data_IF_053416832793
#
_entry.id   IF_053416832793
#
_cell.length_a   1.000
_cell.length_b   1.000
_cell.length_c   1.000
_cell.angle_alpha   90.00
_cell.angle_beta   90.00
_cell.angle_gamma   90.00
#
_symmetry.space_group_name_H-M   'P 1'
#
loop_
_entity.id
_entity.type
_entity.pdbx_description
1 polymer ?
#
# COMPACT_ATOMS: atom_id res chain seq x y z
N UNK A 1 -14.20 -18.88 -9.25
CA UNK A 1 -14.41 -20.00 -8.31
C UNK A 1 -14.43 -21.04 -9.71
N UNK A 2 -13.46 -22.21 -9.84
CA UNK A 2 -14.11 -23.11 -10.40
C UNK A 2 -14.86 -24.72 -10.25
N UNK A 3 -15.60 -24.34 -10.13
CA UNK A 3 -16.58 -26.02 -9.51
C UNK A 3 -15.75 -26.84 -9.90
N UNK A 4 -15.33 -28.09 -8.79
CA UNK A 4 -14.47 -29.54 -8.54
C UNK A 4 -15.56 -30.59 -9.64
N UNK A 5 -14.50 -31.52 -9.91
CA UNK A 5 -15.38 -32.57 -11.10
C UNK A 5 -16.14 -33.42 -10.28
N UNK A 6 -16.23 -33.78 -9.18
CA UNK A 6 -17.88 -34.39 -8.66
C UNK A 6 -18.70 -33.30 -8.40
N UNK A 7 -18.86 -31.76 -8.64
CA UNK A 7 -19.72 -31.01 -8.62
C UNK A 7 -20.16 -31.07 -10.44
N UNK A 8 -19.46 -30.86 -11.23
CA UNK A 8 -19.30 -31.24 -12.95
C UNK A 8 -19.92 -32.64 -13.02
N UNK A 9 -19.78 -33.44 -12.41
CA UNK A 9 -20.84 -35.00 -13.02
C UNK A 9 -21.95 -34.74 -12.04
N UNK A 10 -22.08 -34.13 -11.15
CA UNK A 10 -23.78 -34.00 -11.02
C UNK A 10 -24.31 -32.91 -11.39
N UNK A 11 -23.82 -31.91 -12.52
CA UNK A 11 -24.26 -30.96 -12.92
C UNK A 11 -24.47 -31.54 -14.13
N UNK A 12 -23.14 -32.80 -14.79
CA UNK A 12 -24.10 -33.14 -16.51
C UNK A 12 -25.25 -34.23 -16.34
N UNK A 13 -25.26 -34.76 -15.01
CA UNK A 13 -26.45 -35.54 -14.94
C UNK A 13 -27.20 -35.14 -14.77
N UNK A 14 -27.49 -33.82 -14.26
CA UNK A 14 -28.89 -33.23 -13.84
C UNK A 14 -29.26 -32.79 -14.90
N UNK A 15 -28.41 -32.12 -16.05
CA UNK A 15 -28.52 -31.54 -17.50
C UNK A 15 -28.83 -32.62 -18.30
N UNK A 16 -28.69 -33.68 -17.75
CA UNK A 16 -29.19 -34.94 -18.92
C UNK A 16 -27.61 -34.43 -20.40
N UNK A 17 -27.05 -34.46 -20.11
CA UNK A 17 -25.98 -34.16 -20.81
C UNK A 17 -24.82 -35.92 -21.67
N UNK A 18 -24.72 -35.43 -23.17
CA UNK A 18 -24.24 -37.35 -23.17
C UNK A 18 -22.75 -37.26 -23.05
N UNK A 19 -23.11 -38.46 -22.94
CA UNK A 19 -21.20 -38.78 -22.40
C UNK A 19 -19.87 -38.31 -23.41
N UNK A 20 -20.19 -37.93 -24.85
CA UNK A 20 -19.25 -37.13 -25.66
C UNK A 20 -19.00 -35.54 -24.58
N UNK A 21 -20.44 -34.43 -24.73
CA UNK A 21 -20.56 -33.57 -23.96
C UNK A 21 -19.77 -33.50 -22.43
N UNK A 22 -20.24 -34.42 -21.54
CA UNK A 22 -20.10 -34.58 -20.33
C UNK A 22 -18.49 -34.89 -20.45
N UNK A 23 -17.77 -35.51 -21.63
CA UNK A 23 -16.12 -36.18 -21.37
C UNK A 23 -15.57 -34.52 -22.04
N UNK A 24 -15.94 -33.58 -22.83
CA UNK A 24 -15.85 -32.32 -23.32
C UNK A 24 -15.40 -31.13 -22.45
N UNK A 25 -16.51 -31.52 -21.32
CA UNK A 25 -16.73 -30.10 -20.87
C UNK A 25 -15.99 -30.93 -19.48
N UNK A 26 -15.14 -31.44 -19.49
CA UNK A 26 -14.19 -32.23 -18.25
C UNK A 26 -12.71 -31.76 -18.65
N UNK A 27 -12.52 -31.81 -19.99
CA UNK A 27 -11.58 -31.60 -20.85
C UNK A 27 -11.35 -30.02 -20.55
N UNK A 28 -12.04 -29.44 -20.52
CA UNK A 28 -11.96 -27.95 -20.24
C UNK A 28 -11.84 -27.82 -19.00
N UNK A 29 -12.49 -28.14 -17.81
CA UNK A 29 -12.04 -27.92 -16.94
C UNK A 29 -10.50 -28.52 -16.47
N UNK A 30 -10.20 -29.14 -16.68
CA UNK A 30 -8.61 -29.68 -16.83
C UNK A 30 -7.84 -28.93 -17.60
N UNK A 31 -8.44 -28.52 -18.89
CA UNK A 31 -7.68 -27.21 -19.51
C UNK A 31 -7.72 -25.90 -18.58
N UNK A 32 -8.84 -25.56 -18.01
CA UNK A 32 -8.43 -24.34 -17.03
C UNK A 32 -8.37 -24.49 -15.81
N UNK A 33 -7.64 -25.61 -15.38
CA UNK A 33 -7.36 -25.54 -13.99
C UNK A 33 -5.73 -25.93 -14.16
N UNK A 34 -5.52 -26.39 -15.49
CA UNK A 34 -4.05 -26.81 -15.85
C UNK A 34 -3.10 -25.10 -16.93
N UNK A 35 -4.48 -24.44 -17.03
CA UNK A 35 -4.28 -23.17 -17.78
C UNK A 35 -3.58 -22.26 -15.88
N UNK A 36 -2.03 -21.46 -16.29
CA UNK A 36 -1.88 -20.95 -15.45
C UNK A 36 -2.83 -19.40 -15.14
N UNK A 37 -3.59 -19.49 -13.73
CA UNK A 37 -4.43 -18.42 -13.82
C UNK A 37 -4.20 -17.26 -14.36
N UNK A 38 -4.62 -16.97 -15.64
CA UNK A 38 -4.67 -15.90 -16.51
C UNK A 38 -5.39 -15.12 -15.50
N UNK A 39 -5.35 -14.36 -14.46
CA UNK A 39 -5.39 -13.09 -14.47
C UNK A 39 -4.54 -11.91 -15.66
N UNK A 40 -5.21 -12.15 -16.14
CA UNK A 40 -5.20 -10.62 -17.40
C UNK A 40 -4.03 -9.95 -16.49
N UNK A 41 -3.14 -10.19 -16.97
CA UNK A 41 -1.57 -9.27 -16.81
C UNK A 41 -1.65 -8.10 -17.92
N UNK A 42 -2.76 -7.24 -17.51
CA UNK A 42 -2.38 -6.26 -18.56
C UNK A 42 -1.01 -5.60 -18.28
N UNK A 43 -0.14 -5.56 -19.22
CA UNK A 43 1.13 -5.27 -19.05
C UNK A 43 2.21 -5.94 -18.72
N UNK A 44 3.58 -6.13 -19.09
CA UNK A 44 4.68 -5.90 -19.34
C UNK A 44 4.85 -5.93 -17.80
N UNK A 45 5.68 -6.87 -16.94
CA UNK A 45 6.81 -6.53 -15.75
C UNK A 45 7.41 -5.39 -16.54
N UNK A 46 7.22 -4.03 -16.20
CA UNK A 46 8.03 -2.99 -16.20
C UNK A 46 8.38 -3.04 -14.48
N UNK A 47 10.03 -3.28 -14.21
CA UNK A 47 10.17 -3.07 -12.65
C UNK A 47 8.98 -2.27 -11.47
N UNK A 48 9.21 -3.51 -10.95
CA UNK A 48 8.08 -3.14 -9.56
C UNK A 48 8.11 -1.45 -9.05
N UNK A 49 9.16 -0.56 -9.59
CA UNK A 49 9.38 0.83 -9.20
C UNK A 49 9.34 1.66 -10.32
N UNK A 50 8.71 1.81 -11.27
CA UNK A 50 8.82 2.52 -12.42
C UNK A 50 7.80 3.06 -12.48
N UNK A 51 6.33 2.55 -12.61
CA UNK A 51 5.56 3.15 -12.71
C UNK A 51 4.44 4.47 -11.69
N UNK A 52 4.58 4.04 -10.46
CA UNK A 52 4.82 5.04 -9.53
C UNK A 52 5.48 6.05 -9.15
N UNK A 53 6.52 6.05 -9.43
CA UNK A 53 7.79 6.39 -10.02
C UNK A 53 7.38 7.65 -11.13
N UNK A 54 6.64 7.24 -12.27
CA UNK A 54 6.47 8.59 -13.09
C UNK A 54 5.09 9.22 -12.75
N UNK A 55 3.97 8.32 -12.40
CA UNK A 55 3.33 8.81 -12.07
C UNK A 55 3.73 9.95 -10.42
N UNK A 56 4.11 9.86 -9.82
CA UNK A 56 4.43 10.41 -8.69
C UNK A 56 5.47 11.61 -9.04
N UNK A 57 6.84 11.80 -9.78
CA UNK A 57 7.23 12.40 -10.24
C UNK A 57 6.74 13.55 -11.03
N UNK A 58 5.42 12.99 -12.08
CA UNK A 58 4.58 14.13 -12.88
C UNK A 58 3.93 14.95 -12.35
N UNK A 59 3.53 14.63 -10.87
CA UNK A 59 2.02 15.14 -9.73
C UNK A 59 2.47 16.27 -9.28
N UNK A 60 1.70 17.23 -9.52
CA UNK A 60 1.93 18.54 -8.44
C UNK A 60 0.94 18.41 -7.11
N UNK A 61 0.00 17.52 -7.26
CA UNK A 61 -0.69 17.17 -5.88
C UNK A 61 -0.16 15.63 -5.93
N UNK A 62 0.12 15.02 -4.60
CA UNK A 62 -0.18 13.54 -4.27
C UNK A 62 -0.89 13.99 -2.87
N UNK A 63 -1.59 12.51 -2.95
CA UNK A 63 -2.63 12.50 -2.02
C UNK A 63 -2.68 10.90 -1.43
N UNK A 64 -1.72 10.71 -0.27
CA UNK A 64 -2.17 8.84 0.20
C UNK A 64 -2.71 8.66 1.59
N UNK A 65 -3.25 7.77 1.49
CA UNK A 65 -4.10 6.77 2.54
C UNK A 65 -3.27 5.76 2.61
N UNK A 66 -2.57 5.56 4.09
CA UNK A 66 -2.26 4.16 4.26
C UNK A 66 -2.49 3.81 5.76
N UNK A 67 -3.05 2.59 5.84
CA UNK A 67 -3.49 1.71 7.64
C UNK A 67 -2.54 0.58 7.45
N UNK A 68 -1.58 0.22 6.55
CA UNK A 68 -0.77 -1.46 7.45
C UNK A 68 0.88 -0.69 6.97
N UNK A 69 1.31 -0.10 6.08
CA UNK A 69 2.36 0.32 6.27
C UNK A 69 2.77 1.80 5.74
N UNK A 70 4.01 2.54 5.88
CA UNK A 70 3.83 4.33 5.94
C UNK A 70 4.10 4.23 3.98
N UNK A 71 3.81 5.64 4.26
CA UNK A 71 4.10 5.51 2.45
C UNK A 71 5.29 6.20 2.39
N UNK A 72 5.81 4.81 0.85
CA UNK A 72 7.25 5.11 0.86
C UNK A 72 8.02 6.71 0.97
N UNK A 73 7.21 7.83 0.56
CA UNK A 73 8.02 8.64 0.44
C UNK A 73 8.29 9.41 2.02
N UNK A 74 7.68 8.72 2.97
CA UNK A 74 7.66 9.14 4.39
C UNK A 74 8.95 8.32 4.69
N UNK A 75 8.97 6.79 4.61
CA UNK A 75 9.79 6.16 5.25
C UNK A 75 11.68 6.22 5.22
N UNK A 76 11.85 6.11 6.65
CA UNK A 76 13.49 6.47 6.91
C UNK A 76 13.66 5.09 6.03
N UNK A 77 15.34 5.33 5.36
CA UNK A 77 15.80 4.34 5.27
C UNK A 77 16.21 2.60 5.58
N UNK A 78 16.05 2.80 6.90
CA UNK A 78 16.14 1.95 8.02
C UNK A 78 14.31 0.97 7.39
N UNK A 79 13.51 1.72 7.51
CA UNK A 79 11.87 1.38 7.45
C UNK A 79 11.99 0.82 6.31
N UNK A 80 12.71 1.68 4.67
CA UNK A 80 12.40 1.12 3.53
C UNK A 80 12.99 0.18 3.21
N UNK A 81 14.41 -0.21 3.86
CA UNK A 81 15.17 -1.60 3.49
C UNK A 81 14.33 -2.71 4.11
N UNK A 82 13.95 -2.76 5.54
CA UNK A 82 12.83 -3.31 5.88
C UNK A 82 11.59 -4.31 5.36
N UNK A 83 10.73 -3.00 4.71
CA UNK A 83 10.00 -2.82 3.65
C UNK A 83 10.48 -4.43 2.64
N UNK A 84 11.57 -3.62 2.34
CA UNK A 84 12.30 -4.66 0.74
C UNK A 84 12.59 -6.13 1.34
N UNK A 85 12.98 -5.91 2.58
CA UNK A 85 13.92 -7.37 2.91
C UNK A 85 12.74 -8.23 3.17
N UNK A 86 11.67 -8.25 3.23
CA UNK A 86 10.12 -8.81 3.77
C UNK A 86 9.85 -9.10 2.30
N UNK A 87 10.22 -8.92 1.23
CA UNK A 87 9.75 -8.93 -0.45
C UNK A 87 10.10 -10.45 -0.77
N UNK A 88 9.20 -11.14 -1.19
CA UNK A 88 9.75 -12.43 -1.70
C UNK A 88 11.12 -12.76 -2.89
N UNK A 89 11.75 -13.28 -3.15
CA UNK A 89 12.93 -13.22 -3.83
C UNK A 89 13.70 -11.92 -3.64
N UNK A 90 14.12 -11.04 -2.50
CA UNK A 90 14.76 -9.84 -2.10
C UNK A 90 16.36 -10.24 -2.42
N UNK A 91 17.24 -9.65 -2.78
CA UNK A 91 18.77 -9.58 -3.08
C UNK A 91 19.31 -8.77 -1.90
N UNK A 92 20.56 -8.44 -1.76
CA UNK A 92 20.61 -7.53 -0.59
C UNK A 92 21.20 -6.41 -1.36
N UNK A 93 22.07 -6.81 -3.29
CA UNK A 93 22.12 -5.42 -4.24
C UNK A 93 20.50 -4.59 -4.60
N UNK A 94 19.62 -5.91 -4.63
CA UNK A 94 18.35 -5.19 -4.77
C UNK A 94 17.87 -4.52 -3.60
N UNK A 95 17.91 -4.45 -2.79
CA UNK A 95 17.47 -4.02 -1.85
C UNK A 95 18.31 -2.73 -1.53
N UNK A 96 19.21 -2.69 -1.51
CA UNK A 96 20.16 -1.20 -1.86
C UNK A 96 19.96 -0.16 -3.00
N UNK A 97 19.42 -0.55 -3.92
CA UNK A 97 19.21 0.02 -5.06
C UNK A 97 17.89 0.56 -5.06
N UNK A 98 16.46 -0.25 -4.48
CA UNK A 98 15.06 0.08 -4.25
C UNK A 98 15.01 0.54 -3.00
N UNK A 99 15.79 1.01 -1.87
CA UNK A 99 16.15 1.59 -0.93
C UNK A 99 16.80 3.29 -1.57
N UNK A 100 17.85 2.75 -1.81
CA UNK A 100 18.62 4.06 -2.99
C UNK A 100 17.13 5.41 -3.64
N UNK A 101 16.31 4.21 -4.41
CA UNK A 101 15.20 4.63 -5.32
C UNK A 101 14.23 5.32 -4.17
N UNK A 102 13.82 4.79 -3.31
CA UNK A 102 12.79 5.49 -2.65
C UNK A 102 13.50 6.81 -2.11
N UNK A 103 14.56 6.68 -1.45
CA UNK A 103 15.29 7.55 -1.13
C UNK A 103 15.17 8.95 -1.95
N UNK A 104 15.65 8.97 -3.14
CA UNK A 104 15.49 9.97 -4.27
C UNK A 104 14.34 10.60 -3.95
N UNK A 105 13.36 9.67 -3.95
CA UNK A 105 11.89 10.20 -4.48
C UNK A 105 11.80 11.04 -3.79
N UNK A 106 12.25 11.00 -2.25
CA UNK A 106 11.71 11.83 -0.92
C UNK A 106 12.25 13.07 -1.36
N UNK A 107 12.96 13.77 -2.21
CA UNK A 107 13.92 14.90 -2.72
C UNK A 107 12.31 15.39 -2.96
N UNK A 108 11.08 15.05 -3.43
CA UNK A 108 10.27 15.58 -4.14
C UNK A 108 9.48 16.27 -2.99
N UNK A 109 9.15 15.73 -1.88
CA UNK A 109 8.70 16.50 -0.90
C UNK A 109 9.30 17.98 -0.66
N UNK A 110 10.30 18.08 -0.81
CA UNK A 110 11.02 19.09 -0.57
C UNK A 110 10.85 20.67 -1.66
N UNK A 111 10.12 19.55 -3.21
CA UNK A 111 10.01 20.44 -4.18
C UNK A 111 9.09 21.80 -4.36
N UNK A 112 9.26 23.33 -4.40
CA UNK A 112 8.46 24.49 -4.28
C UNK A 112 7.57 23.93 -5.36
N UNK A 113 6.31 24.00 -4.85
CA UNK A 113 5.02 24.10 -6.46
C UNK A 113 4.27 23.04 -6.14
N UNK A 114 4.57 22.00 -5.28
CA UNK A 114 4.16 20.93 -5.04
C UNK A 114 3.25 20.83 -4.08
N UNK A 115 2.64 19.83 -3.74
CA UNK A 115 1.82 19.66 -2.11
C UNK A 115 1.67 17.91 -1.90
N UNK A 116 1.99 17.56 -0.83
CA UNK A 116 2.16 16.13 -0.43
C UNK A 116 0.78 15.93 1.08
N UNK A 117 -0.29 15.51 0.63
CA UNK A 117 -0.95 15.24 1.82
C UNK A 117 -1.10 13.48 1.78
N UNK A 118 -0.73 13.48 3.53
CA UNK A 118 -0.44 11.82 3.85
C UNK A 118 -1.37 11.73 4.87
N UNK A 119 -2.75 10.68 4.71
CA UNK A 119 -3.50 10.43 5.64
C UNK A 119 -3.39 9.29 6.34
N UNK A 120 -2.63 8.61 7.92
CA UNK A 120 -2.69 7.46 8.38
C UNK A 120 -3.61 7.18 8.65
N UNK A 121 -3.87 5.60 9.29
CA UNK A 121 -4.32 5.36 10.75
C UNK A 121 -3.03 5.28 11.62
N UNK A 122 -3.36 5.43 13.03
CA UNK A 122 -2.28 5.45 14.07
C UNK A 122 -1.81 3.76 14.00
N UNK A 123 -2.72 2.97 13.29
CA UNK A 123 -2.25 1.50 13.68
C UNK A 123 -0.94 1.39 13.05
N UNK A 124 -0.89 2.15 11.64
CA UNK A 124 0.39 2.23 10.71
C UNK A 124 1.43 2.56 11.61
N UNK A 125 1.45 3.49 12.57
CA UNK A 125 2.68 4.42 13.76
C UNK A 125 3.21 3.32 14.61
N UNK A 126 2.00 1.79 15.31
CA UNK A 126 2.56 0.99 16.39
C UNK A 126 2.38 -0.46 15.34
N UNK A 127 2.61 -0.66 14.42
CA UNK A 127 2.64 -1.81 13.13
C UNK A 127 4.25 -1.36 13.04
N UNK A 128 5.24 -2.13 13.41
CA UNK A 128 6.45 -2.29 13.39
C UNK A 128 7.55 -3.38 12.58
N UNK A 129 8.45 -3.16 12.24
CA UNK A 129 8.89 -4.56 11.50
C UNK A 129 10.08 -4.97 12.16
N UNK A 130 10.15 -4.38 12.98
CA UNK A 130 12.02 -4.77 13.98
C UNK A 130 11.74 -4.12 14.70
N UNK A 131 12.88 -3.51 15.44
CA UNK A 131 12.90 -2.57 16.15
C UNK A 131 12.74 -1.81 16.84
N UNK A 132 12.34 -1.37 18.30
CA UNK A 132 11.84 -0.30 18.48
C UNK A 132 12.70 1.31 18.04
N UNK A 133 14.06 1.16 17.96
CA UNK A 133 15.33 2.19 17.46
C UNK A 133 14.96 2.18 16.57
N UNK A 134 14.53 1.21 15.65
CA UNK A 134 13.87 1.34 13.92
C UNK A 134 12.76 2.32 14.25
N UNK A 135 11.59 2.02 15.00
CA UNK A 135 10.69 3.21 14.66
C UNK A 135 10.77 4.60 15.15
N UNK A 136 11.60 4.43 16.64
CA UNK A 136 12.14 6.16 16.69
C UNK A 136 13.08 6.25 15.49
N UNK A 137 13.87 6.16 14.88
CA UNK A 137 14.37 6.89 13.56
C UNK A 137 13.64 7.20 12.67
N UNK A 138 12.29 6.06 12.42
CA UNK A 138 11.11 6.55 11.68
C UNK A 138 9.97 7.66 11.94
N UNK A 139 9.82 7.87 13.47
CA UNK A 139 8.95 8.86 14.08
C UNK A 139 9.91 10.45 14.12
N UNK A 140 11.15 10.27 14.24
CA UNK A 140 11.81 11.58 14.20
C UNK A 140 11.96 11.77 12.79
N UNK A 141 12.03 11.23 11.84
CA UNK A 141 11.54 11.35 10.36
C UNK A 141 9.94 12.10 9.78
N UNK A 142 8.98 11.59 10.54
CA UNK A 142 7.75 12.11 10.54
C UNK A 142 7.72 13.26 11.54
N UNK A 143 8.03 13.94 12.27
CA UNK A 143 8.35 14.77 12.96
C UNK A 143 8.94 16.23 12.16
N UNK A 144 10.12 15.54 11.49
CA UNK A 144 10.83 16.74 10.43
C UNK A 144 10.33 16.61 9.00
N UNK A 145 9.61 15.88 8.76
CA UNK A 145 8.42 16.05 7.70
C UNK A 145 7.01 17.22 7.59
N UNK A 146 6.58 16.46 8.98
CA UNK A 146 5.41 17.28 8.78
C UNK A 146 5.35 18.93 9.03
N UNK A 147 6.91 19.30 9.21
CA UNK A 147 7.17 20.90 9.43
C UNK A 147 7.37 21.44 8.21
N UNK A 148 7.43 20.38 7.37
CA UNK A 148 7.47 21.07 5.20
C UNK A 148 6.02 21.53 5.17
N UNK A 149 6.63 22.93 4.42
CA UNK A 149 5.12 23.50 3.92
C UNK A 149 4.53 23.24 3.03
N UNK A 150 4.97 22.31 2.15
CA UNK A 150 4.46 20.88 1.20
C UNK A 150 4.03 20.06 1.67
N UNK A 151 4.02 19.65 2.88
CA UNK A 151 3.54 18.62 3.35
C UNK A 151 2.24 18.51 4.31
N UNK A 152 0.94 18.14 3.96
CA UNK A 152 -0.09 17.83 5.44
C UNK A 152 -0.24 16.30 5.86
N UNK A 153 0.29 16.33 7.08
CA UNK A 153 0.50 14.84 7.80
C UNK A 153 -0.66 15.00 8.55
N UNK A 154 -1.94 14.14 8.00
CA UNK A 154 -2.73 13.56 8.95
C UNK A 154 -2.84 12.20 9.45
N UNK A 155 -3.39 11.79 11.14
CA UNK A 155 -3.74 10.27 11.34
C UNK A 155 -4.69 10.71 11.87
N UNK A 156 -5.40 9.83 11.45
CA UNK A 156 -6.47 9.39 12.39
C UNK A 156 -6.47 7.82 13.54
N UNK A 157 -6.97 9.05 14.80
CA UNK A 157 -6.74 8.30 16.22
C UNK A 157 -7.10 6.61 16.63
N UNK A 158 -6.68 6.15 16.84
CA UNK A 158 -7.07 5.08 17.26
C UNK A 158 -8.32 4.93 17.95
N UNK A 159 -8.86 5.89 18.73
CA UNK A 159 -9.55 6.51 19.21
C UNK A 159 -10.43 7.03 18.75
N UNK A 160 -11.17 7.57 17.50
CA UNK A 160 -12.01 7.91 16.33
C UNK A 160 -12.17 6.64 15.45
N UNK A 161 -13.38 6.44 15.29
CA UNK A 161 -13.92 5.82 14.13
C UNK A 161 -13.32 6.30 12.80
N UNK A 162 -13.14 4.87 11.90
CA UNK A 162 -12.61 5.21 10.31
C UNK A 162 -14.14 5.43 9.83
N UNK A 163 -14.22 6.41 9.07
CA UNK A 163 -15.65 6.42 8.17
C UNK A 163 -16.06 5.35 7.06
N UNK A 164 -14.93 4.21 6.49
CA UNK A 164 -14.83 3.89 5.56
C UNK A 164 -13.45 2.42 6.41
N UNK A 165 -13.69 1.00 6.04
CA UNK A 165 -13.12 0.09 6.91
C UNK A 165 -11.85 -0.28 5.81
N UNK A 166 -10.56 0.44 5.91
CA UNK A 166 -10.03 0.62 4.89
C UNK A 166 -8.89 -1.26 4.92
N UNK A 167 -9.13 -1.19 3.76
CA UNK A 167 -8.81 -2.52 3.29
C UNK A 167 -7.02 -2.66 2.72
N UNK A 168 -6.76 -1.52 2.16
CA UNK A 168 -5.37 -1.19 1.49
C UNK A 168 -5.07 0.15 1.73
N UNK A 169 -3.96 0.33 1.52
CA UNK A 169 -3.59 1.69 1.19
C UNK A 169 -3.72 2.28 -0.34
N UNK A 170 -3.64 3.71 -0.37
CA UNK A 170 -3.47 3.97 -2.07
C UNK A 170 -3.10 5.23 -2.37
N UNK A 171 -2.52 5.79 -3.35
CA UNK A 171 -1.93 6.84 -3.56
C UNK A 171 -2.36 7.88 -4.50
N UNK A 172 -3.10 8.57 -4.77
CA UNK A 172 -3.78 9.74 -5.35
C UNK A 172 -3.08 10.64 -6.06
N UNK A 173 -2.85 10.70 -7.52
CA UNK A 173 -1.98 12.05 -8.30
C UNK A 173 -3.11 12.57 -9.17
N UNK A 174 -2.77 13.53 -8.86
CA UNK A 174 -3.10 14.86 -10.10
C UNK A 174 -3.39 14.90 -11.37
N UNK A 175 -2.38 13.76 -11.86
CA UNK A 175 -2.30 13.43 -13.26
C UNK A 175 -3.97 12.20 -13.41
N UNK A 176 -4.83 12.38 -12.34
CA UNK A 176 -5.74 11.18 -12.69
C UNK A 176 -5.46 9.95 -12.54
N UNK A 177 -5.12 9.45 -11.49
CA UNK A 177 -4.51 7.75 -11.63
C UNK A 177 -4.79 7.75 -9.97
N UNK A 178 -4.69 6.29 -9.68
CA UNK A 178 -4.64 5.57 -8.35
C UNK A 178 -4.19 4.86 -8.06
N UNK A 179 -2.68 4.30 -7.13
CA UNK A 179 -2.26 3.67 -7.20
C UNK A 179 -1.71 2.92 -5.85
N UNK A 180 -2.31 1.37 -5.80
CA UNK A 180 -2.64 0.47 -5.01
C UNK A 180 -1.45 -0.55 -4.95
N UNK A 181 -0.64 -0.18 -3.77
CA UNK A 181 0.87 -1.16 -3.27
C UNK A 181 -0.16 -2.69 -3.13
N UNK A 182 0.19 -3.89 -3.77
CA UNK A 182 -0.06 -4.96 -3.11
C UNK A 182 1.06 -6.00 -3.05
N UNK A 183 1.52 -7.26 -2.27
CA UNK A 183 2.59 -8.62 -2.56
C UNK A 183 2.99 -8.81 -3.60
N UNK A 184 2.36 -8.41 -4.49
CA UNK A 184 2.59 -8.69 -5.80
C UNK A 184 3.51 -8.05 -7.16
N UNK A 185 3.10 -6.52 -6.43
CA UNK A 185 3.15 -5.39 -7.56
C UNK A 185 2.69 -4.50 -7.05
N UNK A 186 2.91 -3.83 -7.87
CA UNK A 186 1.53 -2.12 -7.71
C UNK A 186 0.70 -2.40 -8.77
N UNK A 187 -0.64 -1.92 -8.44
CA UNK A 187 -1.63 -1.36 -9.58
C UNK A 187 -1.89 0.05 -9.60
N UNK A 188 -2.10 0.33 -10.98
CA UNK A 188 -2.44 2.51 -11.75
C UNK A 188 -3.91 1.75 -11.99
N UNK A 189 -4.86 2.41 -11.67
CA UNK A 189 -6.56 2.74 -11.83
C UNK A 189 -6.07 4.25 -12.34
N UNK A 190 -6.47 4.33 -13.46
CA UNK A 190 -6.75 5.56 -14.38
C UNK A 190 -7.85 5.95 -14.93
N UNK A 191 -9.21 4.75 -14.40
CA UNK A 191 -10.35 5.10 -14.95
C UNK A 191 -11.03 6.02 -14.55
N UNK A 192 -11.41 7.28 -14.91
CA UNK A 192 -12.56 8.07 -14.20
C UNK A 192 -13.74 8.03 -13.04
N UNK A 193 -14.40 7.06 -12.89
CA UNK A 193 -15.00 6.93 -12.22
C UNK A 193 -13.88 5.76 -11.05
N UNK A 194 -13.58 4.64 -11.28
CA UNK A 194 -12.37 4.52 -10.08
C UNK A 194 -11.37 5.75 -9.10
N UNK A 195 -10.85 6.42 -10.10
CA UNK A 195 -10.39 7.82 -9.76
C UNK A 195 -11.13 8.46 -8.24
N UNK A 196 -12.18 8.99 -8.91
CA UNK A 196 -13.03 9.26 -8.30
C UNK A 196 -13.75 9.15 -7.13
N UNK A 197 -14.17 7.65 -7.33
CA UNK A 197 -14.61 6.88 -6.34
C UNK A 197 -13.35 6.58 -4.96
N UNK A 198 -12.22 6.69 -5.33
CA UNK A 198 -10.82 6.86 -4.74
C UNK A 198 -10.92 8.52 -4.01
N UNK A 199 -11.14 9.25 -4.86
CA UNK A 199 -10.88 11.13 -4.07
C UNK A 199 -11.85 11.15 -2.83
N UNK A 200 -13.20 10.32 -2.87
CA UNK A 200 -14.31 10.27 -2.16
C UNK A 200 -14.09 9.77 -1.08
N UNK A 201 -13.56 8.41 -1.15
CA UNK A 201 -13.00 7.71 -0.13
C UNK A 201 -11.82 8.41 0.77
N UNK A 202 -10.74 9.36 -0.02
CA UNK A 202 -9.85 9.85 0.44
C UNK A 202 -10.08 11.37 1.71
N UNK A 203 -10.81 11.91 0.58
CA UNK A 203 -11.50 13.01 1.65
C UNK A 203 -12.26 12.72 2.52
N UNK A 204 -13.11 11.31 3.16
CA UNK A 204 -13.67 11.31 3.98
C UNK A 204 -12.17 10.77 5.13
N UNK A 205 -11.42 10.10 4.84
CA UNK A 205 -10.02 9.60 6.01
C UNK A 205 -9.59 11.07 6.68
N UNK A 206 -9.73 12.03 5.26
CA UNK A 206 -8.73 13.64 5.32
C UNK A 206 -9.71 14.29 6.28
N UNK A 207 -11.18 14.39 6.62
CA UNK A 207 -12.30 14.72 7.31
C UNK A 207 -12.23 13.76 8.72
N UNK A 208 -11.65 12.71 8.85
CA UNK A 208 -11.39 11.89 10.10
C UNK A 208 -9.74 12.37 10.51
N UNK A 209 -9.54 12.80 10.04
CA UNK A 209 -7.81 12.68 10.35
C UNK A 209 -7.34 13.98 11.58
N UNK A 210 -6.94 13.85 12.47
CA UNK A 210 -5.83 15.08 12.70
C UNK A 210 -5.01 15.43 12.12
N UNK A 211 -4.46 16.70 12.16
CA UNK A 211 -3.46 17.71 11.83
C UNK A 211 -2.96 18.32 12.56
N UNK A 212 -1.33 19.08 12.07
CA UNK A 212 -0.40 19.96 12.42
C UNK A 212 -0.16 19.57 14.49
N UNK A 213 -0.54 20.48 15.05
CA UNK A 213 -0.42 20.30 16.93
C UNK A 213 -0.74 19.00 17.19
N UNK A 214 -1.80 18.56 16.99
CA UNK A 214 -2.31 17.03 17.31
C UNK A 214 -1.42 15.98 16.95
N UNK A 215 -1.15 16.27 15.69
CA UNK A 215 -0.54 14.67 14.74
C UNK A 215 1.03 15.04 15.72
N UNK A 216 1.42 16.18 15.77
CA UNK A 216 2.60 16.44 16.65
C UNK A 216 2.84 15.41 17.87
N UNK A 217 1.90 16.01 18.64
CA UNK A 217 1.76 15.43 20.09
C UNK A 217 1.42 14.13 20.40
N UNK A 218 1.05 13.24 19.10
CA UNK A 218 0.41 11.83 19.07
C UNK A 218 1.95 11.52 18.64
N UNK A 219 2.79 11.89 17.68
CA UNK A 219 3.57 11.47 17.21
C UNK A 219 4.75 11.19 18.45
N UNK A 220 4.74 12.18 19.42
CA UNK A 220 5.93 12.34 20.63
C UNK A 220 5.14 11.56 21.51
N UNK A 221 3.77 10.97 21.77
CA UNK A 221 3.54 10.18 22.76
C UNK A 221 3.71 8.54 21.94
N UNK A 222 3.57 8.27 20.54
CA UNK A 222 4.23 7.13 20.20
C UNK A 222 5.45 6.70 20.63
N UNK A 223 6.60 7.81 19.90
CA UNK A 223 7.84 7.50 20.85
C UNK A 223 7.76 7.19 21.86
N UNK A 224 7.28 8.08 23.07
CA UNK A 224 7.03 7.42 24.21
C UNK A 224 7.02 5.94 24.83
N UNK A 225 6.03 5.84 24.03
CA UNK A 225 5.70 4.28 24.05
C UNK A 225 6.63 3.43 23.21
N UNK A 226 7.18 3.44 22.50
CA UNK A 226 8.33 2.85 21.80
C UNK A 226 9.70 2.77 22.77
N UNK A 227 10.26 4.57 23.52
CA UNK A 227 11.18 4.17 24.23
C UNK A 227 10.72 3.16 25.54
N UNK A 228 9.56 3.09 25.96
CA UNK A 228 9.27 2.10 27.13
C UNK A 228 9.51 0.49 26.82
N UNK A 229 8.91 0.61 25.33
CA UNK A 229 9.53 -1.10 24.82
C UNK A 229 10.92 -1.56 24.75
N UNK A 230 11.84 -0.89 24.40
CA UNK A 230 12.86 -0.92 24.38
C UNK A 230 13.02 -0.92 25.82
N UNK A 231 12.95 -0.47 26.92
CA UNK A 231 13.46 -0.50 28.19
C UNK A 231 13.48 -1.57 28.83
N UNK A 232 11.86 -2.43 28.79
CA UNK A 232 11.54 -3.54 29.00
C UNK A 232 12.17 -4.58 28.34
N UNK A 233 12.44 -4.69 27.16
CA UNK A 233 13.70 -5.92 26.50
C UNK A 233 14.70 -5.91 26.75
N UNK A 234 15.14 -4.64 27.85
CA UNK A 234 16.66 -4.60 28.18
C UNK A 234 16.49 -4.91 29.50
N UNK A 235 15.80 -5.84 30.41
CA UNK A 235 15.80 -6.20 31.46
C UNK A 235 15.56 -7.94 31.11
#
# INVERSE_FOLDING_TARGET
MVPSADVLDRLSRALGLDESTTREVRDLLGAVEAAPHAVETPGTEAPVATTLDGVVRSARLIRSFQCVVLPAMLQSAEYARHVFDSAPASTPEGVGRAVAARVERQSLLYEPGRESVFVLTEGVLRTWPGSPALMLAQLDRLLAVESLSTVRLGVIPWRQAVPVMPRHGFTLSDTGAVVVETFRGERVLDDSAEVAAYEETFSRFEEAATFGSDVRELLLQVMKDFRDLDRSATR
#
